data_IF_828163411722
#
_entry.id   IF_828163411722
#
_cell.length_a   1.000
_cell.length_b   1.000
_cell.length_c   1.000
_cell.angle_alpha   90.00
_cell.angle_beta   90.00
_cell.angle_gamma   90.00
#
_symmetry.space_group_name_H-M   'P 1'
#
loop_
_entity.id
_entity.type
_entity.pdbx_description
1 polymer ?
#
# COMPACT_ATOMS: atom_id res chain seq x y z
N UNK A 1 31.69 -6.28 27.03
CA UNK A 1 31.80 -4.53 26.06
C UNK A 1 30.61 -3.78 26.13
N UNK A 2 30.56 -2.63 25.62
CA UNK A 2 29.96 -1.84 25.30
C UNK A 2 29.29 -2.32 23.70
N UNK A 3 28.14 -2.48 23.83
CA UNK A 3 27.10 -2.63 22.55
C UNK A 3 27.45 -1.51 21.44
N UNK A 4 27.53 -1.63 20.28
CA UNK A 4 27.87 -0.79 19.20
C UNK A 4 25.95 -0.13 19.40
N UNK A 5 25.89 1.31 19.25
CA UNK A 5 24.79 1.94 18.71
C UNK A 5 24.03 1.46 17.44
N UNK A 6 22.98 1.61 17.42
CA UNK A 6 22.18 1.16 16.45
C UNK A 6 21.85 2.70 15.35
N UNK A 7 22.21 2.69 14.26
CA UNK A 7 21.42 3.90 13.66
C UNK A 7 20.91 4.77 14.25
N UNK A 8 19.44 4.01 14.40
CA UNK A 8 17.86 4.30 14.96
C UNK A 8 18.39 4.98 16.17
N UNK A 9 19.45 4.64 17.36
CA UNK A 9 19.46 5.73 18.58
C UNK A 9 19.88 6.77 18.46
N UNK A 10 20.86 7.03 16.76
CA UNK A 10 21.51 8.10 16.93
C UNK A 10 20.96 9.41 16.38
N UNK A 11 20.50 8.65 14.71
CA UNK A 11 20.57 10.07 13.42
C UNK A 11 19.56 9.68 12.73
N UNK A 12 18.72 9.77 11.80
CA UNK A 12 17.98 9.45 10.78
C UNK A 12 18.21 10.58 9.81
N UNK A 13 18.38 10.74 8.27
CA UNK A 13 17.69 11.92 7.58
C UNK A 13 15.64 11.66 7.71
N UNK A 14 15.53 12.81 8.66
CA UNK A 14 14.12 12.52 9.35
C UNK A 14 13.56 13.49 7.68
N UNK A 15 13.49 14.74 7.28
CA UNK A 15 13.61 15.18 6.32
C UNK A 15 12.81 14.63 4.96
N UNK A 16 14.11 13.69 4.91
CA UNK A 16 14.01 13.37 3.33
C UNK A 16 12.79 11.69 3.75
N UNK A 17 12.58 11.03 4.95
CA UNK A 17 11.64 10.54 5.45
C UNK A 17 10.49 10.96 5.58
N UNK A 18 10.16 12.06 6.40
CA UNK A 18 9.19 12.96 6.19
C UNK A 18 8.34 13.18 5.09
N UNK A 19 9.02 13.87 4.09
CA UNK A 19 9.16 14.05 2.70
C UNK A 19 8.49 12.60 1.98
N UNK A 20 9.33 11.72 1.71
CA UNK A 20 8.70 10.43 1.06
C UNK A 20 7.72 9.86 1.87
N UNK A 21 7.02 9.87 3.05
CA UNK A 21 6.02 9.10 3.78
C UNK A 21 4.46 10.76 3.55
N UNK A 22 4.99 12.28 3.24
CA UNK A 22 4.04 12.67 2.38
C UNK A 22 3.70 12.52 1.44
N UNK A 23 4.42 12.20 0.70
CA UNK A 23 4.66 11.79 -1.00
C UNK A 23 3.50 10.80 -1.10
N UNK A 24 4.36 9.33 -0.04
CA UNK A 24 3.19 8.31 0.09
C UNK A 24 1.53 8.47 -0.28
N UNK A 25 1.38 9.52 0.27
CA UNK A 25 -0.44 9.46 0.14
C UNK A 25 -0.68 10.25 -0.99
N UNK A 26 0.16 10.43 -2.10
CA UNK A 26 -0.50 10.80 -3.48
C UNK A 26 -0.75 9.39 -4.49
N UNK A 27 -0.08 8.46 -4.00
CA UNK A 27 0.48 7.56 -4.93
C UNK A 27 -1.41 6.92 -5.14
N UNK A 28 -1.05 6.72 -6.52
CA UNK A 28 -2.81 6.15 -6.77
C UNK A 28 -2.39 5.24 -7.48
N UNK A 29 -1.10 4.06 -8.23
CA UNK A 29 -0.75 2.98 -8.67
C UNK A 29 0.24 2.70 -7.82
N UNK A 30 -0.50 1.29 -8.35
CA UNK A 30 0.79 0.05 -7.56
C UNK A 30 0.94 0.08 -5.88
N UNK A 31 0.59 1.28 -5.43
CA UNK A 31 0.80 1.41 -3.78
C UNK A 31 -0.21 -0.04 -3.13
N UNK A 32 0.30 -0.82 -2.45
CA UNK A 32 -1.10 -1.19 -1.23
C UNK A 32 -2.34 -0.42 -0.98
N UNK A 33 -2.11 0.68 -0.72
CA UNK A 33 -3.03 1.56 -0.66
C UNK A 33 -4.05 1.30 -1.57
N UNK A 34 -3.85 1.20 -2.81
CA UNK A 34 -4.75 0.64 -3.71
C UNK A 34 -5.47 -0.32 -3.83
N UNK A 35 -4.91 -1.47 -3.02
CA UNK A 35 -5.26 -2.94 -3.30
C UNK A 35 -7.11 -2.70 -2.12
N UNK A 36 -6.15 -2.22 -1.12
CA UNK A 36 -7.67 -2.15 -0.12
C UNK A 36 -7.13 -0.85 1.16
N UNK A 37 -8.36 -0.33 1.20
CA UNK A 37 -7.84 1.00 2.31
C UNK A 37 -8.09 0.34 3.67
N UNK A 38 -6.88 0.57 4.30
CA UNK A 38 -6.70 0.26 5.76
C UNK A 38 -6.16 1.96 6.38
N UNK A 39 -6.99 1.83 7.99
CA UNK A 39 -7.23 3.24 8.36
C UNK A 39 -6.41 3.39 9.34
N UNK A 40 -5.52 2.64 9.36
CA UNK A 40 -4.27 3.11 10.15
C UNK A 40 -3.34 2.38 9.50
N UNK A 41 -2.45 1.95 8.49
CA UNK A 41 -1.91 2.01 7.99
C UNK A 41 -0.61 2.92 7.60
N UNK A 42 0.78 2.32 8.14
CA UNK A 42 2.42 3.18 8.93
C UNK A 42 2.37 3.48 7.37
N UNK A 43 2.95 4.27 6.51
CA UNK A 43 4.09 4.80 5.74
C UNK A 43 4.74 3.53 5.56
N UNK A 44 5.33 3.22 4.20
CA UNK A 44 6.61 2.11 3.84
C UNK A 44 7.10 2.70 3.81
N UNK A 45 7.37 4.25 3.27
CA UNK A 45 9.19 5.08 3.73
C UNK A 45 9.53 4.40 5.02
N UNK A 46 8.61 5.32 5.93
CA UNK A 46 9.19 5.02 7.37
C UNK A 46 9.49 3.47 7.86
N UNK A 47 8.38 2.51 7.75
CA UNK A 47 8.43 0.99 8.37
C UNK A 47 9.82 0.56 7.77
N UNK A 48 10.73 1.01 5.99
CA UNK A 48 11.49 0.75 5.12
C UNK A 48 12.55 0.95 6.19
N UNK A 49 12.80 2.57 6.87
CA UNK A 49 13.83 2.87 7.68
C UNK A 49 14.52 2.99 8.72
N UNK A 50 13.02 2.50 9.22
CA UNK A 50 13.28 2.01 10.89
C UNK A 50 13.53 0.84 10.74
N UNK A 51 13.32 -0.08 10.33
CA UNK A 51 13.49 -1.86 10.60
C UNK A 51 15.08 -1.47 9.70
N UNK A 52 15.50 -0.73 8.96
CA UNK A 52 16.75 -0.81 8.43
C UNK A 52 17.87 -0.41 9.84
N UNK A 53 17.55 0.89 9.83
CA UNK A 53 18.66 1.40 10.83
C UNK A 53 18.10 0.89 12.40
N UNK A 54 17.28 0.02 12.50
CA UNK A 54 16.85 -0.66 14.20
C UNK A 54 18.26 -2.31 13.65
N UNK A 55 18.54 -2.07 12.12
CA UNK A 55 20.05 -3.69 12.10
C UNK A 55 20.97 -3.42 12.00
N UNK A 56 21.33 -1.68 10.96
CA UNK A 56 22.32 -1.65 10.83
C UNK A 56 23.11 -0.62 12.06
N UNK A 57 24.37 -1.01 12.08
CA UNK A 57 24.96 0.09 13.41
C UNK A 57 25.44 1.72 12.89
N UNK A 58 25.43 1.96 14.00
CA UNK A 58 25.84 3.74 14.01
C UNK A 58 27.43 3.80 13.11
N UNK A 59 28.05 4.01 11.90
CA UNK A 59 29.26 3.29 11.42
C UNK A 59 30.16 4.50 11.83
N UNK A 60 29.46 5.89 12.48
CA UNK A 60 30.76 6.13 12.74
C UNK A 60 30.99 5.97 14.61
N UNK A 61 30.00 5.32 15.24
CA UNK A 61 30.18 4.57 16.76
C UNK A 61 32.00 3.48 16.73
N UNK A 62 32.69 3.86 17.74
CA UNK A 62 34.36 3.15 17.96
C UNK A 62 33.65 1.52 18.12
N UNK A 63 32.16 1.17 18.14
CA UNK A 63 32.15 -0.47 18.86
C UNK A 63 31.76 -0.60 17.22
N UNK A 64 31.37 -0.45 16.37
CA UNK A 64 30.79 -0.27 15.00
C UNK A 64 30.95 -1.54 14.56
N UNK A 65 30.39 -2.37 14.01
CA UNK A 65 31.56 -3.30 13.21
C UNK A 65 32.44 -2.81 12.08
N UNK A 66 33.34 -3.26 11.86
CA UNK A 66 34.67 -2.81 11.13
C UNK A 66 34.65 -2.97 9.62
N UNK A 67 33.50 -4.16 9.63
CA UNK A 67 33.13 -4.58 7.61
C UNK A 67 32.04 -3.51 7.68
N UNK A 68 31.02 -3.64 8.73
CA UNK A 68 30.22 -2.67 8.08
C UNK A 68 30.52 -1.08 7.96
N UNK A 69 31.46 -0.66 8.83
CA UNK A 69 31.54 0.56 8.44
C UNK A 69 32.63 0.87 7.00
N UNK A 70 33.57 -0.14 7.08
CA UNK A 70 34.01 -0.35 5.42
C UNK A 70 33.23 -0.31 4.21
N UNK A 71 32.51 -0.73 4.34
CA UNK A 71 30.93 -0.53 3.36
C UNK A 71 30.47 0.74 3.33
N UNK A 72 30.09 0.91 4.26
CA UNK A 72 29.65 2.17 4.18
C UNK A 72 30.23 3.56 3.51
N UNK A 73 31.98 3.24 3.78
CA UNK A 73 33.27 4.41 3.08
C UNK A 73 33.01 4.00 1.66
N UNK A 74 32.53 3.26 1.43
CA UNK A 74 32.97 2.26 -0.41
C UNK A 74 31.47 2.29 -0.88
N UNK A 75 31.04 3.19 0.01
CA UNK A 75 29.12 3.50 -0.99
C UNK A 75 29.72 3.96 -2.07
N UNK A 76 29.28 3.13 -3.45
CA UNK A 76 29.21 3.89 -4.71
C UNK A 76 28.04 4.28 -4.55
N UNK A 77 27.82 5.84 -4.38
CA UNK A 77 25.97 6.42 -4.37
C UNK A 77 26.37 7.32 -5.77
N UNK A 78 27.34 7.26 -6.30
CA UNK A 78 26.69 7.82 -7.74
C UNK A 78 26.32 6.19 -8.64
N UNK A 79 26.54 5.60 -8.34
CA UNK A 79 26.36 4.07 -9.58
C UNK A 79 24.80 3.72 -8.86
N UNK A 80 24.58 4.20 -7.88
CA UNK A 80 23.20 3.92 -6.75
C UNK A 80 21.85 5.14 -7.00
N UNK A 81 22.45 6.44 -7.93
CA UNK A 81 22.07 7.58 -8.27
C UNK A 81 21.07 7.96 -7.17
N UNK A 82 22.39 8.30 -5.86
CA UNK A 82 21.98 8.56 -4.88
C UNK A 82 22.63 10.03 -5.12
N UNK A 83 21.36 11.28 -4.21
CA UNK A 83 21.97 12.48 -4.71
C UNK A 83 22.82 12.93 -3.32
N UNK A 84 23.83 13.13 -3.40
CA UNK A 84 25.05 13.46 -2.59
C UNK A 84 24.89 14.45 -1.56
N UNK A 85 23.83 14.81 -0.72
CA UNK A 85 23.64 16.19 -0.10
C UNK A 85 24.18 16.46 1.41
N UNK A 86 24.47 14.84 1.79
CA UNK A 86 24.92 14.51 3.53
C UNK A 86 26.43 14.63 2.89
N UNK A 87 27.21 14.15 2.06
CA UNK A 87 28.66 13.49 2.13
C UNK A 87 29.37 14.60 1.43
N UNK A 88 28.73 15.36 1.21
CA UNK A 88 29.23 17.24 0.50
C UNK A 88 29.33 17.94 1.78
N UNK A 89 28.95 17.82 2.99
CA UNK A 89 28.95 18.74 3.91
C UNK A 89 30.85 17.70 4.78
N UNK A 90 30.72 16.55 5.01
CA UNK A 90 31.43 15.72 5.33
C UNK A 90 31.37 14.15 5.13
N UNK A 91 32.28 13.36 4.00
CA UNK A 91 32.66 12.33 3.71
C UNK A 91 32.92 11.44 4.61
N UNK A 92 31.88 11.67 5.83
CA UNK A 92 32.01 10.32 6.83
C UNK A 92 31.01 8.84 6.22
N UNK A 93 31.56 7.97 6.92
CA UNK A 93 30.64 6.50 6.56
C UNK A 93 29.23 6.81 6.99
N UNK A 94 29.05 7.30 8.15
CA UNK A 94 27.67 8.28 8.57
C UNK A 94 26.92 9.02 7.54
N UNK A 95 27.74 9.94 6.80
CA UNK A 95 26.71 10.65 5.80
C UNK A 95 26.70 10.13 4.25
N UNK A 96 27.74 9.00 4.27
CA UNK A 96 27.82 8.35 3.09
C UNK A 96 25.87 7.18 3.00
N UNK A 97 25.97 6.75 4.20
CA UNK A 97 25.23 6.31 4.60
C UNK A 97 23.55 7.00 4.36
N UNK A 98 23.64 8.02 4.98
CA UNK A 98 22.43 9.03 4.63
C UNK A 98 21.72 9.21 3.49
N UNK A 99 22.97 9.89 2.51
CA UNK A 99 22.96 10.08 1.09
C UNK A 99 22.20 8.76 0.29
N UNK A 100 22.63 7.46 0.94
CA UNK A 100 22.02 6.17 0.68
C UNK A 100 20.75 6.14 1.12
N UNK A 101 20.40 6.38 2.49
CA UNK A 101 19.04 6.43 3.04
C UNK A 101 17.93 7.11 2.59
N UNK A 102 18.57 8.37 1.61
CA UNK A 102 17.41 9.27 0.80
C UNK A 102 16.74 8.51 0.35
N UNK A 103 17.74 7.66 -0.72
CA UNK A 103 17.34 7.21 -1.88
C UNK A 103 16.39 5.62 -1.22
N UNK A 104 17.26 5.21 -0.45
CA UNK A 104 16.21 3.88 0.02
C UNK A 104 15.01 4.02 0.72
N UNK A 105 14.61 5.26 0.60
CA UNK A 105 13.32 5.80 1.31
C UNK A 105 12.11 6.22 0.67
N UNK A 106 12.96 6.38 -0.53
CA UNK A 106 11.57 6.56 -2.08
C UNK A 106 10.78 5.75 -2.78
N UNK A 107 9.84 5.93 -2.90
CA UNK A 107 8.92 4.61 -3.38
C UNK A 107 9.50 3.89 -4.41
N UNK A 108 9.92 5.03 -5.48
CA UNK A 108 10.82 4.13 -6.60
C UNK A 108 11.85 3.29 -6.37
N UNK A 109 12.29 3.29 -5.16
CA UNK A 109 13.24 2.53 -4.48
C UNK A 109 13.04 0.82 -4.16
N UNK A 110 11.30 0.63 -4.22
CA UNK A 110 11.03 -0.56 -3.49
C UNK A 110 10.93 -1.40 -4.91
N UNK A 111 11.20 -0.82 -6.59
CA UNK A 111 11.49 -1.39 -7.58
C UNK A 111 12.77 -1.55 -8.47
N UNK A 112 13.60 -0.81 -7.38
CA UNK A 112 15.45 -0.94 -8.38
C UNK A 112 16.31 -1.63 -7.31
N UNK A 113 15.99 -3.18 -8.08
CA UNK A 113 17.21 -3.95 -7.32
C UNK A 113 18.05 -3.41 -6.60
N UNK A 114 18.47 -2.77 -7.36
CA UNK A 114 20.10 -2.30 -7.04
C UNK A 114 20.41 -1.81 -5.86
N UNK A 115 19.53 -0.93 -5.44
CA UNK A 115 18.79 -0.37 -3.88
C UNK A 115 18.64 -0.71 -2.88
N UNK A 116 17.47 -2.03 -3.37
CA UNK A 116 17.36 -2.77 -2.13
C UNK A 116 18.33 -4.31 -2.09
N UNK A 117 18.90 -4.88 -3.15
CA UNK A 117 19.93 -4.92 -3.10
C UNK A 117 21.47 -4.64 -2.21
N UNK A 118 21.37 -3.74 -2.30
CA UNK A 118 22.75 -2.70 -1.31
C UNK A 118 22.13 -3.02 -0.42
N UNK A 119 21.01 -2.32 0.44
CA UNK A 119 20.07 -2.62 1.15
C UNK A 119 20.71 -3.61 2.09
N UNK A 120 20.13 -4.97 1.65
CA UNK A 120 20.55 -6.00 2.39
C UNK A 120 21.57 -7.22 2.42
N UNK A 121 22.56 -6.47 1.28
CA UNK A 121 24.41 -6.48 1.66
C UNK A 121 24.55 -5.80 3.14
N UNK A 122 23.99 -4.37 3.39
CA UNK A 122 24.64 -3.92 4.07
C UNK A 122 23.90 -4.38 5.37
N UNK A 123 23.11 -5.12 5.59
CA UNK A 123 21.94 -5.34 6.51
C UNK A 123 22.94 -6.96 7.17
N UNK A 124 23.16 -7.98 6.22
CA UNK A 124 24.14 -8.59 6.22
C UNK A 124 25.02 -8.48 6.82
N UNK A 125 25.82 -7.99 6.54
CA UNK A 125 27.22 -7.64 7.08
C UNK A 125 27.32 -6.58 8.36
N UNK A 126 25.99 -5.85 8.90
CA UNK A 126 25.79 -5.51 9.76
C UNK A 126 25.63 -6.69 11.18
N UNK A 127 24.68 -7.65 10.61
CA UNK A 127 24.45 -8.89 10.84
C UNK A 127 25.09 -10.22 11.25
N UNK A 128 26.44 -9.93 10.61
CA UNK A 128 27.76 -11.17 10.65
C UNK A 128 26.37 -12.26 9.97
N UNK A 129 26.46 -12.23 8.58
CA UNK A 129 25.25 -12.53 7.73
C UNK A 129 24.06 -13.64 8.45
N UNK A 130 23.88 -13.31 10.06
CA UNK A 130 22.41 -13.42 10.42
C UNK A 130 21.59 -12.92 10.92
N UNK A 131 20.76 -11.92 9.85
CA UNK A 131 19.92 -11.24 10.00
C UNK A 131 18.76 -11.71 11.00
N UNK A 132 18.14 -11.20 11.99
CA UNK A 132 16.72 -11.34 13.16
C UNK A 132 15.78 -11.98 12.13
N UNK A 133 14.83 -12.69 12.81
CA UNK A 133 13.45 -12.77 11.98
C UNK A 133 12.61 -11.00 12.55
N UNK A 134 11.63 -11.25 11.74
CA UNK A 134 10.90 -9.85 12.53
C UNK A 134 9.68 -10.29 12.55
N UNK A 135 8.92 -10.36 13.89
CA UNK A 135 7.61 -10.49 14.13
C UNK A 135 6.66 -9.01 14.59
N UNK A 136 5.73 -8.93 13.43
CA UNK A 136 4.84 -8.27 13.68
C UNK A 136 3.66 -8.59 13.99
N UNK A 137 2.94 -8.59 15.63
CA UNK A 137 1.86 -9.42 16.00
C UNK A 137 0.98 -8.52 15.79
N UNK A 138 0.73 -7.15 15.44
CA UNK A 138 -0.86 -6.39 14.85
C UNK A 138 -0.29 -5.91 13.31
N UNK A 139 -0.08 -6.65 12.78
CA UNK A 139 0.10 -6.23 11.33
C UNK A 139 -0.34 -4.90 10.36
N UNK A 140 -2.08 -5.15 10.77
CA UNK A 140 -3.30 -4.42 10.14
C UNK A 140 -2.75 -4.71 8.52
N UNK A 141 -2.75 -3.11 8.17
CA UNK A 141 -2.72 -2.90 6.81
C UNK A 141 -1.05 -3.47 6.13
N UNK A 142 -0.35 -4.20 6.96
CA UNK A 142 0.77 -4.87 6.50
C UNK A 142 2.41 -4.54 6.10
N UNK A 143 2.25 -3.24 6.52
CA UNK A 143 3.24 -2.11 6.17
C UNK A 143 4.79 -2.86 6.69
N UNK A 144 4.53 -3.11 7.75
CA UNK A 144 6.15 -3.44 8.34
C UNK A 144 6.80 -4.77 8.29
N UNK A 145 5.49 -6.02 8.13
CA UNK A 145 6.15 -7.08 7.15
C UNK A 145 6.18 -7.29 5.62
N UNK A 146 5.82 -6.34 4.90
CA UNK A 146 6.10 -6.51 3.90
C UNK A 146 7.81 -5.34 3.13
N UNK A 147 7.49 -4.36 4.02
CA UNK A 147 9.06 -3.53 4.00
C UNK A 147 10.03 -4.21 4.76
N UNK A 148 10.10 -5.30 5.64
CA UNK A 148 10.78 -6.37 6.57
C UNK A 148 11.32 -7.55 5.24
N UNK A 149 10.00 -8.62 4.30
CA UNK A 149 10.24 -9.01 3.19
C UNK A 149 11.43 -8.32 1.96
N UNK A 150 10.63 -6.98 1.97
CA UNK A 150 11.58 -6.35 0.86
C UNK A 150 13.03 -6.40 1.28
N UNK A 151 13.58 -5.90 2.32
CA UNK A 151 14.93 -5.93 2.95
C UNK A 151 15.38 -7.33 3.27
N UNK A 152 15.09 -8.48 3.09
CA UNK A 152 15.60 -9.98 3.26
C UNK A 152 15.15 -10.12 4.48
N UNK A 153 14.55 -10.03 4.95
CA UNK A 153 13.98 -10.30 6.43
C UNK A 153 13.35 -11.63 6.35
N UNK A 154 13.32 -12.36 6.90
CA UNK A 154 11.88 -13.59 7.35
C UNK A 154 11.31 -12.52 8.16
N UNK A 155 10.02 -12.17 7.78
CA UNK A 155 8.94 -11.79 8.45
C UNK A 155 7.46 -12.92 8.55
N UNK A 156 7.20 -12.22 10.02
CA UNK A 156 6.07 -12.87 10.71
C UNK A 156 4.90 -12.02 10.85
N UNK A 157 4.03 -12.16 10.25
CA UNK A 157 2.44 -11.32 10.68
C UNK A 157 1.44 -12.02 11.24
N UNK A 158 0.81 -11.40 12.11
CA UNK A 158 -0.63 -11.20 12.67
C UNK A 158 -1.39 -10.43 12.59
N UNK A 159 -2.65 -11.24 12.84
CA UNK A 159 -3.55 -10.06 13.00
C UNK A 159 -5.00 -10.98 13.58
N UNK A 160 -5.69 -10.24 14.64
CA UNK A 160 -7.01 -10.68 14.92
C UNK A 160 -8.67 -10.32 13.35
N UNK A 161 -8.14 -9.55 13.08
CA UNK A 161 -8.76 -8.47 11.53
C UNK A 161 -9.01 -10.17 10.60
N UNK A 162 -10.08 -10.49 10.30
CA UNK A 162 -9.89 -11.11 9.38
C UNK A 162 -9.17 -10.73 7.83
N UNK A 163 -9.74 -9.19 7.83
CA UNK A 163 -9.71 -8.38 6.48
C UNK A 163 -7.82 -8.06 7.11
N UNK A 164 -7.60 -7.52 7.68
CA UNK A 164 -5.92 -7.02 7.64
C UNK A 164 -5.11 -8.87 7.35
N UNK A 165 -5.50 -10.19 7.76
CA UNK A 165 -4.84 -11.23 7.29
C UNK A 165 -4.86 -11.67 6.09
N UNK A 166 -6.26 -10.88 5.15
CA UNK A 166 -6.10 -11.35 3.99
C UNK A 166 -5.57 -10.19 2.92
N UNK A 167 -5.37 -9.09 3.78
CA UNK A 167 -4.12 -7.76 3.29
C UNK A 167 -3.33 -8.34 2.45
N UNK A 168 -2.70 -9.11 4.25
CA UNK A 168 -1.29 -9.68 4.81
C UNK A 168 -0.96 -11.13 3.42
N UNK A 169 -1.72 -11.53 3.44
CA UNK A 169 -2.19 -12.60 2.57
C UNK A 169 -1.63 -12.30 1.27
N UNK A 170 -2.54 -11.31 0.57
CA UNK A 170 -2.67 -10.95 -0.95
C UNK A 170 -0.88 -10.28 -1.00
N UNK A 171 -0.57 -9.55 -0.32
CA UNK A 171 0.64 -9.00 0.03
C UNK A 171 2.30 -9.36 0.01
N UNK A 172 2.24 -10.01 1.20
CA UNK A 172 3.25 -11.22 1.59
C UNK A 172 3.32 -12.15 1.58
N UNK A 173 2.09 -13.15 1.79
CA UNK A 173 2.31 -14.79 1.46
C UNK A 173 2.21 -14.99 0.01
N UNK A 174 1.06 -14.77 -0.20
CA UNK A 174 1.12 -15.21 -1.77
C UNK A 174 2.16 -15.06 -2.70
N UNK A 175 2.55 -13.38 -2.98
CA UNK A 175 3.48 -13.12 -4.26
C UNK A 175 4.50 -13.71 -4.24
N UNK A 176 5.26 -14.14 -3.37
CA UNK A 176 6.54 -14.38 -3.64
C UNK A 176 6.25 -15.88 -3.92
N UNK A 177 5.50 -16.62 -3.31
CA UNK A 177 5.10 -18.46 -3.47
C UNK A 177 5.15 -18.37 -4.64
N UNK A 178 4.80 -17.98 -6.11
CA UNK A 178 4.98 -17.84 -7.71
C UNK A 178 5.10 -16.58 -8.16
N UNK A 179 6.60 -16.26 -7.57
CA UNK A 179 7.51 -15.76 -7.95
C UNK A 179 8.31 -16.36 -9.02
N UNK A 180 8.25 -16.26 -10.24
CA UNK A 180 9.09 -15.84 -11.60
C UNK A 180 8.63 -17.50 -12.00
N UNK A 181 6.98 -17.56 -11.87
CA UNK A 181 6.00 -18.79 -11.91
C UNK A 181 5.17 -18.39 -13.39
N UNK A 182 5.36 -19.68 -13.99
CA UNK A 182 4.38 -19.01 -15.47
C UNK A 182 2.93 -19.25 -15.02
N UNK A 183 1.59 -18.22 -15.67
CA UNK A 183 0.23 -18.80 -15.55
C UNK A 183 -0.32 -20.04 -15.58
N UNK A 184 -1.04 -20.25 -15.23
CA UNK A 184 -1.86 -21.57 -15.09
C UNK A 184 -3.35 -21.23 -16.27
N UNK A 185 -4.08 -19.76 -16.14
CA UNK A 185 -5.08 -19.57 -16.92
C UNK A 185 -4.90 -19.91 -18.40
N UNK A 186 -5.75 -20.52 -18.63
CA UNK A 186 -6.10 -21.22 -20.24
C UNK A 186 -5.38 -20.31 -21.31
N UNK A 187 -5.59 -19.10 -21.26
CA UNK A 187 -5.20 -18.31 -22.25
C UNK A 187 -3.67 -17.84 -22.44
N UNK A 188 -3.03 -17.74 -21.49
CA UNK A 188 -1.45 -17.77 -21.44
C UNK A 188 -0.80 -19.07 -21.27
N UNK A 189 -1.44 -20.33 -20.95
CA UNK A 189 -1.00 -21.20 -20.34
C UNK A 189 -0.43 -22.38 -22.22
N UNK A 190 0.59 -22.27 -22.01
CA UNK A 190 1.50 -22.89 -22.89
C UNK A 190 1.35 -22.17 -24.25
N UNK A 191 2.19 -20.65 -24.15
CA UNK A 191 2.60 -19.88 -25.47
C UNK A 191 4.11 -19.98 -24.68
N UNK A 192 4.59 -20.46 -25.18
CA UNK A 192 5.91 -20.48 -25.37
C UNK A 192 7.06 -19.54 -26.10
N UNK A 193 5.62 -18.30 -25.88
CA UNK A 193 6.02 -17.07 -27.27
C UNK A 193 7.10 -16.00 -25.88
N UNK A 194 6.48 -16.06 -24.33
CA UNK A 194 7.71 -15.71 -22.96
C UNK A 194 8.12 -15.80 -22.49
N UNK A 195 9.31 -15.62 -22.85
CA UNK A 195 10.66 -16.59 -22.75
C UNK A 195 10.99 -16.72 -21.39
N UNK A 196 10.42 -16.02 -20.85
CA UNK A 196 10.51 -16.08 -19.03
C UNK A 196 9.62 -15.45 -17.79
N UNK A 197 8.48 -15.67 -17.46
CA UNK A 197 7.90 -15.24 -16.15
C UNK A 197 8.85 -14.32 -14.91
N UNK A 198 9.02 -13.10 -15.05
CA UNK A 198 9.87 -12.74 -14.17
C UNK A 198 8.84 -11.93 -12.63
N UNK A 199 9.45 -12.10 -11.75
CA UNK A 199 8.40 -11.29 -10.53
C UNK A 199 7.32 -12.05 -10.30
N UNK A 200 5.92 -11.21 -10.00
CA UNK A 200 4.71 -11.70 -10.07
C UNK A 200 3.91 -11.81 -11.15
N UNK A 201 4.70 -11.30 -12.84
CA UNK A 201 4.40 -11.75 -13.43
C UNK A 201 2.71 -12.65 -14.07
N UNK A 202 3.27 -13.86 -13.38
CA UNK A 202 2.66 -14.78 -13.85
C UNK A 202 1.32 -14.96 -13.38
N UNK A 203 1.53 -14.83 -11.57
CA UNK A 203 0.00 -14.44 -10.46
C UNK A 203 -0.50 -13.55 -11.18
N UNK A 204 0.11 -11.68 -11.55
CA UNK A 204 -0.80 -11.42 -12.21
C UNK A 204 -1.66 -11.40 -13.25
N UNK A 205 -1.08 -11.86 -14.53
CA UNK A 205 -1.84 -12.78 -15.83
C UNK A 205 -3.16 -13.45 -15.10
N UNK A 206 -3.02 -14.53 -14.00
CA UNK A 206 -4.11 -15.34 -13.09
C UNK A 206 -5.08 -14.34 -12.72
N UNK A 207 -4.52 -13.25 -12.19
CA UNK A 207 -5.46 -12.34 -11.20
C UNK A 207 -6.59 -12.03 -12.23
N UNK A 208 -5.48 -11.58 -13.49
CA UNK A 208 -6.57 -10.75 -14.35
C UNK A 208 -7.55 -11.60 -15.42
N UNK A 209 -7.21 -12.49 -15.51
CA UNK A 209 -7.82 -13.74 -16.40
C UNK A 209 -9.07 -14.23 -15.47
N UNK A 210 -8.75 -14.74 -14.16
CA UNK A 210 -9.97 -15.52 -13.37
C UNK A 210 -10.81 -13.66 -12.67
N UNK A 211 -9.85 -13.05 -12.75
CA UNK A 211 -10.99 -11.16 -12.28
C UNK A 211 -12.03 -11.03 -13.02
N UNK A 212 -11.71 -11.18 -14.51
CA UNK A 212 -12.71 -10.85 -15.59
C UNK A 212 -13.80 -11.84 -15.80
N UNK A 213 -13.29 -13.23 -15.61
CA UNK A 213 -14.36 -14.83 -15.54
C UNK A 213 -15.24 -14.19 -14.80
N UNK A 214 -14.65 -13.91 -13.33
CA UNK A 214 -15.39 -13.62 -11.73
C UNK A 214 -16.51 -12.51 -12.49
N UNK A 215 -16.27 -11.62 -13.44
CA UNK A 215 -17.11 -10.43 -13.56
C UNK A 215 -17.99 -10.82 -14.70
N UNK A 216 -17.59 -11.35 -15.30
CA UNK A 216 -18.53 -12.07 -16.30
C UNK A 216 -19.55 -12.78 -16.23
N UNK A 217 -19.23 -13.94 -14.95
CA UNK A 217 -20.11 -14.22 -14.19
C UNK A 217 -21.46 -13.83 -13.18
N UNK A 218 -20.25 -12.63 -12.42
CA UNK A 218 -21.22 -11.50 -11.68
C UNK A 218 -22.75 -11.32 -12.60
N UNK A 219 -22.06 -10.44 -13.74
CA UNK A 219 -23.11 -10.16 -14.66
C UNK A 219 -23.94 -10.57 -15.67
N UNK A 220 -23.79 -11.80 -15.94
CA UNK A 220 -24.68 -12.75 -16.36
C UNK A 220 -25.45 -13.09 -14.98
N UNK A 221 -25.25 -13.36 -13.47
CA UNK A 221 -26.20 -13.86 -12.94
C UNK A 221 -26.70 -12.81 -12.03
N UNK A 222 -26.48 -11.40 -12.23
CA UNK A 222 -26.54 -10.77 -11.17
C UNK A 222 -26.92 -9.28 -11.69
N UNK A 223 -26.68 -9.04 -12.94
CA UNK A 223 -26.55 -7.74 -14.10
C UNK A 223 -27.18 -6.85 -13.96
N UNK A 224 -28.75 -7.95 -14.61
CA UNK A 224 -29.90 -7.26 -14.56
C UNK A 224 -30.59 -6.60 -13.12
N UNK A 225 -29.56 -6.90 -11.88
CA UNK A 225 -30.07 -5.73 -10.95
C UNK A 225 -29.21 -4.57 -10.48
N UNK A 226 -28.44 -4.24 -12.25
CA UNK A 226 -27.87 -3.00 -12.18
C UNK A 226 -28.27 -2.71 -13.37
N UNK A 227 -29.01 -2.05 -13.61
CA UNK A 227 -29.54 -1.53 -14.95
C UNK A 227 -28.64 -0.20 -15.29
N UNK A 228 -28.51 -0.32 -16.71
CA UNK A 228 -28.17 1.02 -17.37
C UNK A 228 -29.59 2.77 -16.93
N UNK A 229 -29.06 3.33 -16.66
CA UNK A 229 -29.91 4.68 -16.79
C UNK A 229 -29.30 5.72 -17.64
N UNK A 230 -29.79 6.52 -18.44
CA UNK A 230 -29.71 7.05 -19.71
C UNK A 230 -28.09 7.02 -19.88
N UNK A 231 -27.86 5.41 -20.29
CA UNK A 231 -26.79 5.03 -20.96
C UNK A 231 -25.84 4.90 -19.66
N UNK A 232 -25.62 5.88 -18.49
CA UNK A 232 -24.74 5.43 -17.26
C UNK A 232 -25.17 4.01 -16.51
N UNK A 233 -24.31 3.42 -16.26
CA UNK A 233 -23.96 2.26 -15.22
C UNK A 233 -25.44 2.72 -13.75
N UNK A 234 -25.87 2.48 -13.38
CA UNK A 234 -25.99 2.34 -11.57
C UNK A 234 -25.21 2.04 -11.04
N UNK A 235 -24.85 2.30 -9.98
CA UNK A 235 -23.40 2.24 -9.12
C UNK A 235 -24.11 1.99 -7.83
N UNK A 236 -25.05 2.75 -7.49
CA UNK A 236 -25.66 2.58 -6.08
C UNK A 236 -27.14 2.69 -6.18
N UNK A 237 -27.89 2.25 -5.47
CA UNK A 237 -29.30 2.79 -5.25
C UNK A 237 -29.56 3.43 -3.44
N UNK A 238 -30.35 4.31 -3.75
CA UNK A 238 -30.64 4.99 -2.13
C UNK A 238 -32.14 4.69 -1.59
N UNK A 239 -32.39 3.98 -0.94
CA UNK A 239 -33.80 3.45 -0.59
C UNK A 239 -33.72 3.97 0.83
N UNK A 240 -35.32 3.88 1.26
CA UNK A 240 -35.99 4.32 2.41
C UNK A 240 -37.07 3.72 3.04
N UNK A 241 -37.22 3.23 4.07
CA UNK A 241 -38.83 2.81 4.70
C UNK A 241 -39.23 4.19 4.61
N UNK A 242 -40.93 3.49 4.61
CA UNK A 242 -41.67 4.43 4.21
C UNK A 242 -42.96 4.09 5.44
N UNK A 243 -43.38 5.41 6.33
CA UNK A 243 -44.26 5.21 7.70
C UNK A 243 -45.67 6.01 6.58
N UNK A 244 -46.77 5.78 7.45
CA UNK A 244 -47.77 6.78 7.28
C UNK A 244 -47.50 7.93 7.89
N UNK A 245 -47.90 9.01 7.17
CA UNK A 245 -47.44 10.51 7.05
C UNK A 245 -48.16 10.78 9.19
N UNK A 246 -47.60 11.52 9.80
CA UNK A 246 -48.00 11.76 11.14
C UNK A 246 -48.85 13.45 10.72
N UNK A 247 -49.10 13.80 9.44
CA UNK A 247 -49.63 14.54 9.38
C UNK A 247 -51.17 14.72 8.84
N UNK A 248 -52.34 15.10 9.68
CA UNK A 248 -53.78 14.80 9.08
C UNK A 248 -53.90 15.11 8.04
N UNK A 249 -53.40 16.17 6.97
CA UNK A 249 -53.75 16.54 6.33
C UNK A 249 -53.10 16.12 4.74
N UNK A 250 -52.10 15.05 5.07
CA UNK A 250 -51.35 14.36 3.95
C UNK A 250 -51.80 12.82 4.09
N UNK A 251 -52.36 11.90 3.94
CA UNK A 251 -52.86 10.72 3.54
C UNK A 251 -51.99 9.76 2.71
N UNK A 252 -50.24 9.91 2.97
CA UNK A 252 -49.02 9.07 2.52
C UNK A 252 -48.19 8.86 2.98
N UNK A 253 -47.63 7.73 2.42
CA UNK A 253 -46.70 7.66 3.21
C UNK A 253 -45.32 8.18 2.67
N UNK A 254 -44.76 8.34 4.17
CA UNK A 254 -43.48 9.46 4.31
C UNK A 254 -42.17 8.97 4.29
N UNK A 255 -41.12 9.14 3.50
CA UNK A 255 -40.11 8.37 3.87
C UNK A 255 -39.06 8.73 4.95
N UNK A 256 -38.34 8.08 6.06
CA UNK A 256 -37.56 7.96 6.82
C UNK A 256 -35.98 8.23 6.53
N UNK A 257 -36.00 9.61 6.65
CA UNK A 257 -34.55 10.11 6.14
C UNK A 257 -34.31 11.29 6.85
N UNK A 258 -32.86 11.04 7.16
CA UNK A 258 -32.18 12.09 7.92
C UNK A 258 -31.58 13.40 7.34
N UNK A 259 -31.50 13.13 5.92
CA UNK A 259 -31.31 14.43 5.16
C UNK A 259 -32.06 14.15 3.83
N UNK A 260 -32.70 15.26 2.87
CA UNK A 260 -32.79 15.37 1.13
C UNK A 260 -31.20 15.47 1.08
N UNK A 261 -30.42 15.58 0.99
CA UNK A 261 -28.65 16.17 0.30
C UNK A 261 -28.30 14.57 0.05
N UNK A 262 -28.23 14.94 -1.23
CA UNK A 262 -27.33 13.46 -1.88
C UNK A 262 -25.92 13.96 -2.03
N UNK A 263 -25.18 15.62 -2.71
CA UNK A 263 -24.46 16.10 -2.59
C UNK A 263 -24.07 17.52 -1.81
N UNK A 264 -22.72 17.67 -1.22
CA UNK A 264 -22.75 19.21 -0.45
C UNK A 264 -20.80 19.28 -1.14
N UNK A 265 -20.94 18.59 -2.35
CA UNK A 265 -19.60 19.56 -2.98
C UNK A 265 -20.13 20.46 -3.76
N UNK A 266 -19.28 21.09 -3.20
CA UNK A 266 -18.62 22.89 -3.82
C UNK A 266 -18.94 22.61 -5.63
N UNK A 267 -20.39 23.31 -6.54
CA UNK A 267 -20.44 23.34 -8.33
C UNK A 267 -20.69 22.03 -8.17
N UNK A 268 -21.45 20.62 -7.45
CA UNK A 268 -22.11 19.79 -7.71
C UNK A 268 -23.18 19.25 -6.63
N UNK A 269 -23.87 20.59 -5.73
CA UNK A 269 -24.97 20.40 -5.02
C UNK A 269 -26.10 19.71 -5.27
N UNK A 270 -26.30 18.92 -4.81
CA UNK A 270 -27.50 18.16 -5.06
C UNK A 270 -28.43 17.76 -4.35
N UNK A 271 -29.80 17.69 -4.12
CA UNK A 271 -30.63 17.11 -3.16
C UNK A 271 -32.02 16.57 -3.89
N UNK A 272 -32.80 15.90 -2.98
CA UNK A 272 -33.95 15.05 -3.31
C UNK A 272 -35.37 15.77 -3.02
N UNK A 273 -35.95 16.89 -4.04
CA UNK A 273 -37.01 17.17 -3.27
C UNK A 273 -37.77 15.89 -3.53
N UNK A 274 -38.84 15.90 -2.49
CA UNK A 274 -40.14 14.86 -2.02
C UNK A 274 -41.49 15.65 -3.06
N UNK A 275 -42.15 15.05 -3.68
CA UNK A 275 -43.08 15.60 -4.19
C UNK A 275 -44.18 14.45 -3.99
N UNK A 276 -45.87 15.07 -3.21
CA UNK A 276 -46.26 14.27 -2.91
C UNK A 276 -47.06 13.64 -3.93
N UNK A 277 -47.58 12.38 -4.28
CA UNK A 277 -48.50 12.12 -5.36
C UNK A 277 -49.30 10.49 -5.29
N UNK A 278 -50.56 10.96 -4.59
CA UNK A 278 -51.63 10.22 -4.26
C UNK A 278 -51.04 9.80 -2.49
N UNK A 279 -51.13 8.59 -2.12
CA UNK A 279 -50.44 8.05 -1.47
C UNK A 279 -49.31 7.56 -0.76
N UNK A 280 -48.18 8.17 -1.91
CA UNK A 280 -46.83 8.15 -2.19
C UNK A 280 -46.14 9.51 -2.14
N UNK A 281 -45.04 9.49 -1.62
CA UNK A 281 -44.12 10.52 -2.34
C UNK A 281 -42.86 9.95 -3.23
N UNK A 282 -43.15 11.03 -4.23
CA UNK A 282 -42.07 10.60 -5.84
C UNK A 282 -40.69 11.68 -5.08
N UNK A 283 -39.85 11.27 -5.44
CA UNK A 283 -38.30 12.33 -5.46
C UNK A 283 -38.13 13.15 -6.82
N UNK A 284 -37.83 14.23 -6.61
CA UNK A 284 -37.61 15.17 -7.66
C UNK A 284 -35.72 15.50 -7.27
N UNK A 285 -34.80 14.73 -8.02
CA UNK A 285 -33.38 15.42 -7.90
C UNK A 285 -33.45 16.79 -8.73
N UNK A 286 -33.07 18.31 -7.32
CA UNK A 286 -32.88 19.25 -7.59
C UNK A 286 -31.21 19.53 -7.52
N UNK A 287 -30.56 20.52 -8.60
CA UNK A 287 -29.33 20.94 -8.45
C UNK A 287 -29.73 22.17 -7.32
N UNK A 288 -28.39 22.61 -6.42
CA UNK A 288 -28.14 23.46 -5.72
C UNK A 288 -27.59 24.33 -6.25
#
# INVERSE_FOLDING_TARGET
MPKAKKLIEVALPLEAINAACAREKSIRHGHPSTLHLWWARRPLAAARVVIFASLVDDPDDLNANPEFVAACKNLDLTSLGCARHNSTIEDTPRMRLFDFIEKLVTWEATTDDRIISKARELIRIATNNNPPPLLDPFAGGGSIPLEAQRLGLKAYASDLNPVAVMINKAMIEIPPRFKDCPPINPDDRGRDSVSSWHGAQGLAADVRYYGQWMRERAQERIGHLYPTYNGETVIAWLWARTVKSPNPAVDAHVPLMRSFVLSKKKGHEYWAKPIVDGERVRFEVVKG
#
